data_IF_640169616735
#
_entry.id   IF_640169616735
#
_cell.length_a   1.000
_cell.length_b   1.000
_cell.length_c   1.000
_cell.angle_alpha   90.00
_cell.angle_beta   90.00
_cell.angle_gamma   90.00
#
_symmetry.space_group_name_H-M   'P 1'
#
loop_
_entity.id
_entity.type
_entity.pdbx_description
1 polymer ?
#
# COMPACT_ATOMS: atom_id res chain seq x y z
N UNK A 1 -10.66 -7.02 -5.95
CA UNK A 1 -10.09 -6.28 -4.37
C UNK A 1 -8.86 -6.09 -4.46
N UNK A 2 -8.33 -7.34 -4.70
CA UNK A 2 -6.49 -7.58 -4.61
C UNK A 2 -5.48 -6.47 -6.34
N UNK A 3 -6.54 -6.72 -7.29
CA UNK A 3 -5.92 -5.72 -8.60
C UNK A 3 -6.24 -4.40 -8.05
N UNK A 4 -6.90 -3.57 -7.03
CA UNK A 4 -6.99 -2.90 -6.88
C UNK A 4 -6.03 -1.76 -5.90
N UNK A 5 -4.83 -2.27 -5.43
CA UNK A 5 -3.66 -2.00 -5.26
C UNK A 5 -2.67 -1.85 -6.31
N UNK A 6 -3.31 -2.33 -7.58
CA UNK A 6 -2.11 -2.06 -8.65
C UNK A 6 -2.42 -0.77 -9.10
N UNK A 7 -3.09 0.26 -9.30
CA UNK A 7 -3.14 1.20 -9.42
C UNK A 7 -2.12 2.53 -8.63
N UNK A 8 -2.38 2.44 -7.33
CA UNK A 8 -1.76 2.94 -6.21
C UNK A 8 -0.33 2.83 -6.35
N UNK A 9 0.24 1.42 -6.56
CA UNK A 9 1.07 0.91 -6.81
C UNK A 9 2.12 1.40 -8.10
N UNK A 10 1.27 1.65 -9.11
CA UNK A 10 2.02 1.64 -10.64
C UNK A 10 2.58 3.36 -10.48
N UNK A 11 1.43 4.20 -9.84
CA UNK A 11 2.02 5.67 -9.39
C UNK A 11 3.02 5.93 -8.31
N UNK A 12 3.52 5.10 -7.38
CA UNK A 12 4.86 4.83 -6.29
C UNK A 12 5.72 4.11 -7.25
N UNK A 13 5.99 3.20 -8.16
CA UNK A 13 6.91 2.42 -8.42
C UNK A 13 8.16 3.12 -8.65
N UNK A 14 7.94 4.33 -9.07
CA UNK A 14 9.99 5.23 -9.47
C UNK A 14 10.37 5.34 -8.03
N UNK A 15 9.31 5.80 -7.14
CA UNK A 15 9.21 6.23 -5.80
C UNK A 15 10.19 5.57 -5.22
N UNK A 16 9.45 4.06 -4.97
CA UNK A 16 9.80 2.74 -4.50
C UNK A 16 11.07 2.75 -4.83
N UNK A 17 11.61 2.41 -5.96
CA UNK A 17 12.43 2.25 -6.72
C UNK A 17 13.75 3.14 -5.99
N UNK A 18 13.36 4.32 -5.94
CA UNK A 18 14.80 5.25 -5.30
C UNK A 18 14.97 4.75 -3.88
N UNK A 19 13.59 4.55 -3.20
CA UNK A 19 13.87 4.55 -1.45
C UNK A 19 14.49 2.68 -1.48
N UNK A 20 14.39 1.93 -2.61
CA UNK A 20 15.29 0.76 -2.41
C UNK A 20 16.31 0.85 -2.67
N UNK A 21 16.96 1.54 -3.64
CA UNK A 21 18.31 1.85 -3.83
C UNK A 21 19.24 2.74 -3.06
N UNK A 22 18.29 3.76 -1.91
CA UNK A 22 18.57 4.40 -0.74
C UNK A 22 19.03 3.55 0.04
N UNK A 23 17.91 2.86 0.95
CA UNK A 23 18.08 2.19 2.05
C UNK A 23 19.66 0.98 1.98
N UNK A 24 19.37 0.34 0.73
CA UNK A 24 20.34 -0.31 0.29
C UNK A 24 22.07 -0.25 -0.17
N UNK A 25 21.79 1.42 -0.88
CA UNK A 25 23.08 1.73 -1.68
C UNK A 25 23.38 2.94 -1.07
N UNK A 26 24.72 3.60 -1.25
CA UNK A 26 26.01 4.53 -0.73
C UNK A 26 25.37 6.07 -1.04
N UNK A 27 24.08 6.14 -1.59
CA UNK A 27 24.40 7.23 -2.46
C UNK A 27 23.02 8.48 -1.05
N UNK A 28 23.65 9.64 -0.28
CA UNK A 28 23.00 10.06 0.42
C UNK A 28 21.91 11.19 0.03
N UNK A 29 21.08 10.90 0.58
CA UNK A 29 19.84 12.11 0.89
C UNK A 29 19.66 13.37 0.10
N UNK A 30 18.56 13.63 -0.69
CA UNK A 30 18.01 14.74 -0.99
C UNK A 30 16.23 14.28 -1.08
N UNK A 31 15.78 13.05 -1.03
CA UNK A 31 14.47 12.73 -1.31
C UNK A 31 13.52 12.45 -0.03
N UNK A 32 14.11 12.77 0.99
CA UNK A 32 12.82 12.51 2.22
C UNK A 32 11.98 13.11 2.15
N UNK A 33 11.68 14.77 1.65
CA UNK A 33 10.39 15.41 1.47
C UNK A 33 9.70 14.73 0.28
N UNK A 34 10.04 14.17 -0.73
CA UNK A 34 9.47 13.59 -1.70
C UNK A 34 8.65 12.23 -1.33
N UNK A 35 9.22 11.49 -0.38
CA UNK A 35 8.72 10.22 0.10
C UNK A 35 7.66 10.92 0.84
N UNK A 36 7.59 11.72 1.55
CA UNK A 36 6.86 12.32 2.11
C UNK A 36 5.28 12.57 1.77
N UNK A 37 5.73 13.49 0.15
CA UNK A 37 4.31 14.00 -0.25
C UNK A 37 3.87 12.64 -1.51
N UNK A 38 4.52 11.68 -1.35
CA UNK A 38 3.94 10.45 -2.27
C UNK A 38 4.04 9.40 -1.22
N UNK A 39 3.91 9.23 0.13
CA UNK A 39 2.97 8.60 1.31
C UNK A 39 1.72 9.11 1.20
N UNK A 40 1.65 10.69 1.35
CA UNK A 40 0.43 11.47 1.24
C UNK A 40 -0.64 11.11 0.13
N UNK A 41 0.26 11.25 -1.51
CA UNK A 41 -0.44 10.89 -2.57
C UNK A 41 -0.92 9.86 -2.47
N UNK A 42 -0.65 8.56 -1.67
CA UNK A 42 -0.59 7.17 -1.51
C UNK A 42 -2.05 6.78 -0.81
N UNK A 43 -1.82 7.74 0.46
CA UNK A 43 -3.44 7.62 1.24
C UNK A 43 -4.61 8.18 0.39
N UNK A 44 -4.46 9.28 -0.60
CA UNK A 44 -5.76 9.77 -1.28
C UNK A 44 -5.89 9.06 -2.33
N UNK A 45 -4.90 8.56 -2.89
CA UNK A 45 -5.34 7.67 -4.13
C UNK A 45 -6.01 5.86 -3.48
N UNK A 46 -5.25 5.85 -2.48
CA UNK A 46 -5.75 4.73 -1.60
C UNK A 46 -7.46 4.87 -1.31
N UNK A 47 -7.48 5.56 -0.50
CA UNK A 47 -8.85 5.94 -0.16
C UNK A 47 -9.95 6.09 -1.57
N UNK A 48 -9.40 6.86 -2.22
CA UNK A 48 -10.78 6.85 -3.15
C UNK A 48 -11.19 6.10 -4.00
N UNK A 49 -9.59 4.57 -4.32
CA UNK A 49 -10.36 3.53 -4.90
C UNK A 49 -10.89 2.77 -4.03
N UNK A 50 -11.22 3.14 -2.68
CA UNK A 50 -11.65 2.32 -1.74
C UNK A 50 -12.81 2.35 -1.56
N UNK A 51 -13.22 4.18 -1.63
CA UNK A 51 -14.52 4.40 -1.52
C UNK A 51 -15.42 3.96 -3.06
N UNK A 52 -14.39 4.49 -4.08
CA UNK A 52 -14.93 3.79 -5.06
C UNK A 52 -15.51 2.26 -5.46
N UNK A 53 -14.92 1.46 -5.01
CA UNK A 53 -15.29 -0.10 -4.81
C UNK A 53 -16.43 -0.35 -4.03
N UNK A 54 -16.07 0.52 -2.44
CA UNK A 54 -17.27 0.24 -1.50
C UNK A 54 -18.87 0.73 -1.81
N UNK A 55 -18.64 2.02 -2.70
CA UNK A 55 -19.96 2.21 -4.02
C UNK A 55 -20.68 1.51 -4.56
N UNK A 56 -19.47 1.03 -5.63
CA UNK A 56 -20.33 -0.24 -6.80
C UNK A 56 -20.22 -1.67 -5.89
N UNK A 57 -20.15 -1.79 -4.49
CA UNK A 57 -20.17 -3.13 -3.83
C UNK A 57 -21.89 -2.71 -3.10
N UNK A 58 -22.03 -1.42 -2.70
CA UNK A 58 -23.26 -1.02 -2.00
C UNK A 58 -24.13 -1.59 -3.64
N UNK A 59 -24.08 -0.85 -4.38
CA UNK A 59 -25.16 -1.01 -5.54
C UNK A 59 -25.34 -2.49 -6.15
N UNK A 60 -24.98 -3.55 -5.94
CA UNK A 60 -24.82 -4.90 -6.09
C UNK A 60 -25.52 -5.70 -4.89
N UNK A 61 -26.11 -4.76 -3.89
CA UNK A 61 -26.96 -4.98 -2.36
C UNK A 61 -25.78 -5.81 -1.76
N UNK A 62 -24.51 -6.25 -1.35
CA UNK A 62 -23.63 -7.11 -0.98
C UNK A 62 -23.02 -6.30 0.05
N UNK A 63 -23.75 -6.18 1.45
CA UNK A 63 -23.63 -5.50 2.88
C UNK A 63 -22.04 -5.83 3.05
N UNK A 64 -21.40 -6.72 2.70
CA UNK A 64 -19.93 -6.86 3.49
C UNK A 64 -18.92 -6.64 2.77
N UNK A 65 -18.95 -5.41 2.80
CA UNK A 65 -18.38 -3.76 2.62
C UNK A 65 -16.68 -4.39 3.59
N UNK A 66 -16.90 -4.05 4.60
CA UNK A 66 -16.29 -3.46 5.99
C UNK A 66 -14.90 -4.71 5.87
N UNK A 67 -14.89 -5.97 5.38
CA UNK A 67 -13.47 -6.71 5.47
C UNK A 67 -12.81 -6.47 3.82
N UNK A 68 -13.87 -5.75 2.96
CA UNK A 68 -13.37 -6.26 1.60
C UNK A 68 -12.75 -4.66 1.18
N UNK A 69 -13.27 -3.55 2.27
CA UNK A 69 -12.52 -2.33 1.90
C UNK A 69 -11.22 -2.17 2.55
N UNK A 70 -10.84 -3.02 3.99
CA UNK A 70 -9.89 -3.24 4.37
C UNK A 70 -8.60 -3.83 3.32
N UNK A 71 -9.10 -5.14 2.82
CA UNK A 71 -8.62 -5.87 2.03
C UNK A 71 -8.01 -4.97 0.92
N UNK A 72 -9.37 -3.87 0.26
CA UNK A 72 -8.60 -3.34 -0.79
C UNK A 72 -7.25 -2.60 -0.72
N UNK A 73 -7.56 -1.78 0.56
CA UNK A 73 -6.45 -0.71 0.45
C UNK A 73 -5.28 -1.46 1.27
N UNK A 74 -5.32 -2.51 2.11
CA UNK A 74 -4.11 -2.94 2.21
C UNK A 74 -3.33 -3.91 0.86
N UNK A 75 -4.02 -4.23 -0.36
CA UNK A 75 -3.30 -4.53 -1.38
C UNK A 75 -2.24 -4.21 -1.64
N UNK A 76 -2.34 -3.21 -1.77
CA UNK A 76 -0.95 -1.94 -2.17
C UNK A 76 0.52 -2.71 -1.34
N UNK A 77 0.64 -3.23 -0.25
CA UNK A 77 1.83 -3.76 0.62
C UNK A 77 1.64 -4.99 0.26
N UNK A 78 1.05 -5.57 -0.44
CA UNK A 78 1.60 -7.15 -1.06
C UNK A 78 2.37 -6.85 -2.39
N UNK A 79 2.09 -6.14 -3.10
CA UNK A 79 2.66 -5.47 -4.29
C UNK A 79 4.18 -5.13 -4.06
N UNK A 80 4.19 -4.38 -2.87
CA UNK A 80 5.51 -3.63 -2.06
C UNK A 80 6.51 -4.75 -2.15
N UNK A 81 5.46 -5.89 -1.32
CA UNK A 81 6.47 -7.39 -0.63
C UNK A 81 6.90 -7.87 -1.80
N UNK A 82 6.15 -8.32 -3.24
CA UNK A 82 6.50 -8.91 -4.84
C UNK A 82 7.77 -8.41 -5.04
N UNK A 83 7.66 -6.54 -5.07
CA UNK A 83 8.92 -6.04 -5.67
C UNK A 83 10.07 -5.76 -4.73
N UNK A 84 10.06 -6.43 -3.55
CA UNK A 84 11.23 -6.33 -2.80
C UNK A 84 11.71 -8.04 -2.88
N UNK A 85 10.92 -8.42 -3.35
CA UNK A 85 11.71 -10.34 -3.64
C UNK A 85 12.45 -9.96 -5.12
N UNK A 86 11.70 -9.13 -6.05
CA UNK A 86 12.15 -8.83 -7.53
C UNK A 86 13.65 -8.27 -6.95
N UNK A 87 13.43 -7.16 -6.10
CA UNK A 87 14.78 -6.41 -6.09
C UNK A 87 16.28 -7.17 -5.06
N UNK A 88 15.51 -7.75 -4.78
CA UNK A 88 16.51 -8.84 -4.09
C UNK A 88 17.66 -9.58 -4.94
N UNK A 89 17.12 -10.38 -6.07
CA UNK A 89 17.34 -11.63 -6.98
C UNK A 89 17.48 -10.74 -8.19
N UNK A 90 17.76 -9.11 -8.09
CA UNK A 90 18.28 -8.26 -10.10
C UNK A 90 19.37 -7.39 -9.53
N UNK A 91 19.52 -7.23 -8.11
CA UNK A 91 20.20 -6.10 -7.45
C UNK A 91 20.80 -6.30 -6.44
N UNK A 92 20.65 -6.85 -5.41
CA UNK A 92 21.02 -7.21 -4.08
C UNK A 92 22.81 -8.89 -4.27
N UNK A 93 23.53 -7.37 -4.85
CA UNK A 93 24.60 -8.32 -4.96
C UNK A 93 25.38 -8.85 -3.12
N UNK A 94 24.00 -9.18 -2.62
CA UNK A 94 24.41 -9.64 -1.37
C UNK A 94 24.63 -10.87 -1.28
N UNK A 95 25.58 -11.09 -0.90
CA UNK A 95 25.71 -12.56 -0.70
C UNK A 95 25.89 -13.53 0.66
N UNK A 96 25.23 -13.55 1.51
CA UNK A 96 25.55 -14.68 2.94
C UNK A 96 24.21 -14.82 3.17
N UNK A 97 23.94 -15.93 3.68
CA UNK A 97 23.09 -16.40 4.54
C UNK A 97 21.75 -15.58 5.39
N UNK A 98 22.65 -15.13 6.37
CA UNK A 98 22.35 -14.26 7.42
C UNK A 98 22.26 -12.65 7.34
N UNK A 99 22.66 -12.73 5.93
CA UNK A 99 22.04 -11.19 5.37
C UNK A 99 20.97 -11.24 4.30
N UNK A 100 21.00 -12.14 4.19
CA UNK A 100 19.45 -12.70 3.39
C UNK A 100 17.85 -12.49 3.97
N UNK A 101 18.74 -13.35 5.44
CA UNK A 101 17.18 -13.53 6.94
C UNK A 101 16.84 -12.12 7.58
N UNK A 102 17.82 -11.73 7.75
CA UNK A 102 17.72 -9.85 7.93
C UNK A 102 16.88 -8.95 6.68
N UNK A 103 17.61 -9.10 5.84
CA UNK A 103 16.73 -8.23 4.53
C UNK A 103 15.58 -8.81 4.50
N UNK A 104 14.84 -9.92 4.50
CA UNK A 104 13.83 -10.50 4.55
C UNK A 104 12.99 -10.34 5.77
N UNK A 105 13.71 -10.15 6.69
CA UNK A 105 13.02 -9.69 7.66
C UNK A 105 12.60 -8.50 8.38
N UNK A 106 13.80 -7.53 7.64
CA UNK A 106 13.20 -6.19 7.70
C UNK A 106 11.95 -5.73 6.48
N UNK A 107 12.35 -6.20 5.54
CA UNK A 107 11.19 -6.08 4.53
C UNK A 107 9.70 -6.65 5.08
N UNK A 108 9.67 -7.38 5.34
CA UNK A 108 8.60 -8.25 5.62
C UNK A 108 7.70 -7.55 7.20
N UNK A 109 8.32 -7.03 8.13
CA UNK A 109 8.00 -6.03 9.09
C UNK A 109 7.61 -4.96 8.36
N UNK A 110 8.15 -3.98 7.47
CA UNK A 110 7.26 -2.45 6.37
C UNK A 110 6.25 -3.48 5.97
N UNK A 111 6.29 -4.28 5.00
CA UNK A 111 5.22 -4.85 4.37
C UNK A 111 3.84 -4.72 5.63
N UNK A 112 3.87 -5.69 6.64
CA UNK A 112 3.14 -5.63 7.41
C UNK A 112 2.61 -4.38 7.79
N UNK A 113 3.13 -3.68 8.23
CA UNK A 113 3.00 -2.23 8.93
C UNK A 113 2.65 -1.09 8.04
N UNK A 114 2.59 -1.45 6.55
CA UNK A 114 2.06 -0.76 5.44
C UNK A 114 0.89 -1.65 5.50
N UNK A 115 0.70 -2.74 4.92
CA UNK A 115 -0.68 -3.37 5.44
C UNK A 115 -1.94 -2.60 6.34
N UNK A 116 -1.48 -3.31 7.59
CA UNK A 116 -2.79 -2.30 8.58
C UNK A 116 -2.33 -0.64 8.57
N UNK A 117 -1.60 -0.12 8.04
CA UNK A 117 -1.95 1.40 7.60
C UNK A 117 -2.84 1.44 7.02
N UNK A 118 -2.65 1.35 5.74
CA UNK A 118 -3.43 1.44 4.35
C UNK A 118 -4.75 0.86 4.58
N UNK A 119 -4.93 -0.50 5.13
CA UNK A 119 -6.05 -1.42 5.43
C UNK A 119 -6.84 -0.49 6.33
N UNK A 120 -6.50 0.30 7.46
CA UNK A 120 -7.06 0.92 8.15
C UNK A 120 -7.79 2.02 7.88
N UNK A 121 -6.42 3.18 6.60
CA UNK A 121 -7.31 4.39 5.99
C UNK A 121 -8.13 3.93 4.88
N UNK A 122 -8.00 2.60 4.38
CA UNK A 122 -9.28 2.26 3.57
C UNK A 122 -10.42 2.18 4.12
N UNK A 123 -10.74 1.58 5.42
CA UNK A 123 -11.66 1.05 6.00
C UNK A 123 -11.81 1.89 6.91
N UNK A 124 -11.17 3.07 7.45
CA UNK A 124 -12.13 4.56 7.69
C UNK A 124 -12.76 5.28 7.00
N UNK A 125 -11.96 5.27 5.34
CA UNK A 125 -12.40 6.47 4.37
C UNK A 125 -13.86 6.01 3.87
N UNK A 126 -13.84 4.14 3.84
CA UNK A 126 -15.39 3.38 3.39
C UNK A 126 -16.42 3.86 4.46
N UNK A 127 -16.14 3.81 5.73
CA UNK A 127 -17.26 4.03 7.21
C UNK A 127 -17.46 5.30 6.85
N UNK A 128 -17.01 6.30 7.15
CA UNK A 128 -17.27 7.80 6.75
C UNK A 128 -18.15 7.98 5.66
N UNK A 129 -17.91 7.66 4.30
CA UNK A 129 -18.70 7.63 2.80
C UNK A 129 -19.98 7.16 3.83
N UNK A 130 -20.25 5.49 3.91
CA UNK A 130 -21.32 4.57 3.83
C UNK A 130 -22.38 5.55 5.43
N UNK A 131 -21.11 6.11 6.54
CA UNK A 131 -22.45 6.67 7.49
C UNK A 131 -22.45 8.26 6.53
N UNK A 132 -22.27 8.86 6.07
CA UNK A 132 -22.60 9.87 4.76
C UNK A 132 -23.65 9.66 4.16
N UNK A 133 -23.98 8.27 3.53
CA UNK A 133 -25.20 7.57 2.73
C UNK A 133 -26.08 7.80 3.66
N UNK A 134 -26.45 7.03 4.80
CA UNK A 134 -27.32 7.08 5.61
C UNK A 134 -27.92 7.83 6.24
N UNK A 135 -27.16 8.95 6.64
CA UNK A 135 -27.26 10.33 7.21
C UNK A 135 -28.30 11.12 6.38
N UNK A 136 -28.10 10.94 4.89
CA UNK A 136 -28.83 11.68 3.51
C UNK A 136 -30.06 11.13 3.74
N UNK A 137 -30.33 10.24 3.99
CA UNK A 137 -31.51 8.99 3.62
C UNK A 137 -33.31 9.18 4.48
N UNK A 138 -32.41 9.33 5.90
CA UNK A 138 -33.64 10.07 6.95
C UNK A 138 -33.47 11.17 6.53
#
# INVERSE_FOLDING_TARGET
YLVAGFLPFSGIYIELHYLFNSVWGHLSYHLYGILFLVFIILLIVTSSITIALTYFQLSLENHHWWWRSFISGGSTAFFVGFYSIFFYYYRSNMSGFLQTVFYFGRMFSVCVAFFFMLGAVGALSALFFVRRIYAKLD
#
